data_IF_077993840162
#
_entry.id   IF_077993840162
#
_cell.length_a   1.000
_cell.length_b   1.000
_cell.length_c   1.000
_cell.angle_alpha   90.00
_cell.angle_beta   90.00
_cell.angle_gamma   90.00
#
_symmetry.space_group_name_H-M   'P 1'
#
loop_
_entity.id
_entity.type
_entity.pdbx_description
1 polymer ?
#
# COMPACT_ATOMS: atom_id res chain seq x y z
N UNK A 1 28.18 -13.97 -14.17
CA UNK A 1 27.43 -13.12 -13.40
C UNK A 1 25.70 -13.15 -13.61
N UNK A 2 25.39 -13.99 -14.48
CA UNK A 2 24.14 -14.66 -14.34
C UNK A 2 23.24 -15.05 -13.70
N UNK A 3 23.99 -15.27 -12.54
CA UNK A 3 23.37 -15.53 -11.24
C UNK A 3 22.28 -15.03 -10.71
N UNK A 4 23.02 -13.61 -10.09
CA UNK A 4 22.68 -12.18 -9.80
C UNK A 4 21.19 -11.86 -10.33
N UNK A 5 21.02 -11.80 -11.42
CA UNK A 5 19.62 -11.61 -12.61
C UNK A 5 18.93 -12.17 -12.61
N UNK A 6 19.00 -13.71 -12.00
CA UNK A 6 17.95 -14.65 -11.89
C UNK A 6 17.57 -14.37 -10.36
N UNK A 7 18.41 -13.86 -9.10
CA UNK A 7 18.17 -13.91 -7.89
C UNK A 7 17.08 -12.91 -7.75
N UNK A 8 17.52 -11.71 -8.56
CA UNK A 8 17.10 -10.03 -8.44
C UNK A 8 15.83 -10.14 -9.38
N UNK A 9 14.91 -11.46 -10.17
CA UNK A 9 14.13 -11.53 -11.01
C UNK A 9 12.84 -12.33 -9.96
N UNK A 10 13.76 -13.39 -8.99
CA UNK A 10 12.66 -13.91 -8.14
C UNK A 10 12.55 -13.01 -7.04
N UNK A 11 13.74 -12.30 -6.48
CA UNK A 11 13.53 -11.53 -5.74
C UNK A 11 11.38 -10.21 -5.98
N UNK A 12 12.11 -9.86 -7.39
CA UNK A 12 11.10 -9.18 -8.01
C UNK A 12 9.58 -9.75 -8.06
N UNK A 13 9.85 -10.92 -8.60
CA UNK A 13 8.58 -11.50 -8.54
C UNK A 13 7.88 -12.00 -7.22
N UNK A 14 8.59 -12.16 -6.31
CA UNK A 14 8.56 -12.48 -4.77
C UNK A 14 7.38 -10.79 -4.18
N UNK A 15 8.29 -9.62 -4.41
CA UNK A 15 7.96 -8.07 -4.02
C UNK A 15 5.86 -8.31 -4.37
N UNK A 16 6.06 -8.61 -5.99
CA UNK A 16 4.75 -8.14 -6.64
C UNK A 16 3.76 -9.51 -5.95
N UNK A 17 3.85 -10.41 -5.47
CA UNK A 17 3.15 -11.55 -5.23
C UNK A 17 2.69 -11.18 -3.69
N UNK A 18 3.99 -10.24 -3.10
CA UNK A 18 3.37 -9.55 -1.66
C UNK A 18 2.45 -8.06 -1.64
N UNK A 19 2.52 -7.64 -2.59
CA UNK A 19 1.71 -6.76 -3.39
C UNK A 19 0.45 -6.75 -3.16
N UNK A 20 0.05 -8.48 -4.25
CA UNK A 20 -1.16 -8.47 -4.67
C UNK A 20 -1.28 -9.01 -3.47
N UNK A 21 -1.03 -9.99 -2.32
CA UNK A 21 -1.81 -9.92 -1.08
C UNK A 21 -2.11 -9.01 -0.29
N UNK A 22 -1.00 -8.04 0.02
CA UNK A 22 -1.61 -7.36 0.64
C UNK A 22 -3.06 -5.85 0.10
N UNK A 23 -3.15 -5.67 -1.13
CA UNK A 23 -4.33 -5.59 -1.90
C UNK A 23 -5.16 -6.63 -1.91
N UNK A 24 -4.82 -7.81 -1.47
CA UNK A 24 -6.84 -8.40 -1.34
C UNK A 24 -7.28 -8.14 0.07
N UNK A 25 -6.14 -8.07 1.19
CA UNK A 25 -6.82 -7.86 2.53
C UNK A 25 -7.71 -7.04 2.90
N UNK A 26 -8.55 -7.44 3.50
CA UNK A 26 -9.62 -6.34 4.38
C UNK A 26 -8.85 -5.04 5.04
N UNK A 27 -9.24 -3.92 5.33
CA UNK A 27 -8.91 -2.98 6.20
C UNK A 27 -8.56 -3.34 7.36
N UNK A 28 -9.43 -4.30 7.48
CA UNK A 28 -9.04 -4.61 9.16
C UNK A 28 -7.86 -5.44 9.32
N UNK A 29 -7.76 -6.38 8.44
CA UNK A 29 -6.54 -6.96 7.98
C UNK A 29 -5.38 -6.26 8.50
N UNK A 30 -5.48 -5.19 7.28
CA UNK A 30 -3.82 -3.71 6.83
C UNK A 30 -3.51 -3.57 8.11
N UNK A 31 -4.96 -3.29 8.72
CA UNK A 31 -4.65 -2.43 10.34
C UNK A 31 -3.90 -3.44 11.25
N UNK A 32 -4.10 -4.87 11.49
CA UNK A 32 -3.74 -5.22 12.25
C UNK A 32 -2.19 -5.29 12.10
N UNK A 33 -2.01 -5.94 10.41
CA UNK A 33 -0.80 -6.23 10.10
C UNK A 33 0.12 -4.99 10.23
N UNK A 34 -0.34 -3.84 10.29
CA UNK A 34 0.31 -2.30 10.79
C UNK A 34 0.93 -2.71 12.02
N UNK A 35 0.45 -3.00 12.67
CA UNK A 35 0.36 -3.00 14.20
C UNK A 35 1.09 -3.86 14.72
N UNK A 36 1.55 -5.45 14.27
CA UNK A 36 2.18 -6.32 14.10
C UNK A 36 3.50 -6.41 14.00
N UNK A 37 3.95 -5.39 12.80
CA UNK A 37 5.06 -4.91 12.38
C UNK A 37 5.84 -3.86 13.13
N UNK A 38 7.35 -3.63 13.07
CA UNK A 38 8.36 -3.14 13.94
C UNK A 38 8.12 -1.61 13.28
N UNK A 39 7.89 -0.59 14.70
CA UNK A 39 7.60 0.83 14.15
C UNK A 39 8.71 1.04 13.32
N UNK A 40 10.18 0.65 13.41
CA UNK A 40 10.92 1.08 12.77
C UNK A 40 12.07 -0.42 12.15
N UNK A 41 11.88 -0.41 10.98
CA UNK A 41 12.49 -1.59 10.43
C UNK A 41 13.85 -1.11 9.89
N UNK A 42 15.12 -1.95 9.92
CA UNK A 42 15.93 -1.78 9.54
C UNK A 42 16.47 -1.36 8.04
N UNK A 43 17.19 -0.60 7.45
CA UNK A 43 17.16 -0.27 5.99
C UNK A 43 17.37 -1.69 5.18
N UNK A 44 16.90 -1.97 4.03
CA UNK A 44 16.68 -3.12 2.90
C UNK A 44 16.36 -4.61 3.43
N UNK A 45 15.85 -4.41 4.55
CA UNK A 45 15.08 -5.84 5.14
C UNK A 45 13.53 -5.74 4.83
N UNK A 46 13.24 -7.19 4.62
CA UNK A 46 12.14 -7.74 4.23
C UNK A 46 11.08 -7.36 5.31
N UNK A 47 11.66 -6.41 6.59
CA UNK A 47 10.59 -6.11 7.59
C UNK A 47 10.25 -4.45 6.89
N UNK A 48 10.90 -3.61 6.26
CA UNK A 48 10.93 -2.51 5.76
C UNK A 48 10.25 -2.48 5.23
N UNK A 49 10.02 -3.49 3.86
CA UNK A 49 9.76 -3.89 2.58
C UNK A 49 8.11 -4.19 2.98
N UNK A 50 8.26 -4.43 4.05
CA UNK A 50 6.19 -5.10 4.34
C UNK A 50 5.73 -3.85 4.86
N UNK A 51 6.67 -3.23 5.72
CA UNK A 51 6.10 -2.07 6.69
C UNK A 51 5.41 -0.78 5.00
N UNK A 52 6.50 -0.75 4.59
CA UNK A 52 6.32 0.49 3.21
C UNK A 52 4.95 0.13 1.98
N UNK A 53 5.01 -1.07 1.71
CA UNK A 53 3.97 -2.03 1.15
C UNK A 53 2.72 -1.63 1.74
N UNK A 54 2.62 -1.87 3.42
CA UNK A 54 1.03 -1.84 4.40
C UNK A 54 1.33 -0.43 4.46
N UNK A 55 1.73 0.65 5.14
CA UNK A 55 1.26 1.63 4.66
C UNK A 55 1.03 2.45 3.41
N UNK A 56 1.36 2.07 2.40
CA UNK A 56 1.43 2.92 0.69
C UNK A 56 -0.53 2.17 0.48
N UNK A 57 -0.57 0.87 1.03
CA UNK A 57 -1.60 0.49 0.42
C UNK A 57 -2.65 1.07 1.28
N UNK A 58 -2.85 1.06 2.67
CA UNK A 58 -3.66 1.70 3.40
C UNK A 58 -3.50 3.44 3.00
N UNK A 59 -2.77 4.26 2.32
CA UNK A 59 -2.50 5.51 1.78
C UNK A 59 -3.62 5.48 0.31
N UNK A 60 -3.63 4.81 -0.52
CA UNK A 60 -4.31 4.26 -1.56
C UNK A 60 -5.69 4.08 -1.39
N UNK A 61 -5.87 3.29 -0.19
CA UNK A 61 -7.16 3.45 -0.02
C UNK A 61 -7.74 4.10 0.21
N UNK A 62 -7.15 5.27 1.20
CA UNK A 62 -7.83 6.37 1.86
C UNK A 62 -7.70 7.67 0.64
N UNK A 63 -7.09 7.53 0.10
CA UNK A 63 -7.65 8.46 -1.15
C UNK A 63 -8.30 7.98 -2.37
N UNK A 64 -8.79 6.54 -2.48
CA UNK A 64 -9.76 6.42 -3.28
C UNK A 64 -10.84 6.64 -2.57
N UNK A 65 -11.10 6.78 -0.95
CA UNK A 65 -12.12 6.76 -0.42
C UNK A 65 -12.42 8.81 -0.66
N UNK A 66 -11.46 8.80 -0.26
CA UNK A 66 -11.35 10.84 -0.06
C UNK A 66 -12.17 11.39 -1.75
N UNK A 67 -11.22 10.27 -2.98
CA UNK A 67 -12.31 10.69 -4.79
C UNK A 67 -13.63 10.57 -4.42
N UNK A 68 -13.90 9.41 -3.49
CA UNK A 68 -15.37 9.12 -3.70
C UNK A 68 -16.44 10.24 -2.91
N UNK A 69 -15.64 11.01 -2.43
CA UNK A 69 -16.77 12.37 -1.61
C UNK A 69 -16.41 13.43 -2.25
N UNK A 70 -16.86 13.35 -3.53
CA UNK A 70 -17.27 14.93 -4.22
C UNK A 70 -18.28 15.11 -3.63
N UNK A 71 -18.26 15.92 -2.76
CA UNK A 71 -19.42 16.86 -2.22
C UNK A 71 -19.37 18.03 -3.74
N UNK A 72 -20.11 18.43 -4.18
CA UNK A 72 -20.41 19.70 -5.26
C UNK A 72 -20.47 21.12 -4.30
N UNK A 73 -19.79 21.53 -4.10
CA UNK A 73 -19.37 22.67 -3.65
C UNK A 73 -20.71 23.69 -3.81
N UNK A 74 -21.03 24.58 -2.62
CA UNK A 74 -22.45 24.85 -2.42
C UNK A 74 -22.48 26.56 -3.34
N UNK A 75 -21.80 26.82 -4.09
CA UNK A 75 -21.39 27.94 -5.15
C UNK A 75 -22.05 28.04 -6.10
N UNK A 76 -22.89 26.80 -6.63
CA UNK A 76 -23.22 26.84 -7.79
C UNK A 76 -24.98 27.10 -7.79
N UNK A 77 -25.61 27.14 -6.95
CA UNK A 77 -27.08 27.36 -6.61
C UNK A 77 -27.56 29.07 -6.69
N UNK A 78 -27.19 30.09 -7.32
CA UNK A 78 -27.28 31.08 -7.41
C UNK A 78 -27.27 31.65 -8.84
N UNK A 79 -28.56 31.42 -9.47
CA UNK A 79 -29.10 32.51 -10.82
C UNK A 79 -30.25 31.38 -11.74
N UNK A 80 -31.95 31.47 -11.19
CA UNK A 80 -32.52 31.79 -11.44
C UNK A 80 -33.48 33.00 -11.01
#
# INVERSE_FOLDING_TARGET
MQKSTVLLSDLGDQIDALKRHISSMSDLMLKALALSLPAKAPAGTAEMLMLLLVYREAESRRRHNEAGVFTPSPATQAQN
#
